data_IF_299092672607
#
_entry.id   IF_299092672607
#
_cell.length_a   1.000
_cell.length_b   1.000
_cell.length_c   1.000
_cell.angle_alpha   90.00
_cell.angle_beta   90.00
_cell.angle_gamma   90.00
#
_symmetry.space_group_name_H-M   'P 1'
#
loop_
_entity.id
_entity.type
_entity.pdbx_description
1 polymer ?
#
# COMPACT_ATOMS: atom_id res chain seq x y z
N UNK A 1 4.94 20.88 -24.27
CA UNK A 1 3.66 20.11 -23.09
C UNK A 1 3.05 21.60 -22.99
N UNK A 2 1.85 21.29 -22.86
CA UNK A 2 0.87 22.27 -22.37
C UNK A 2 0.38 21.73 -21.00
N UNK A 3 0.44 22.65 -19.87
CA UNK A 3 -0.59 22.79 -18.74
C UNK A 3 -1.83 22.63 -19.24
N UNK A 4 -2.66 21.48 -18.43
CA UNK A 4 -4.12 21.52 -18.67
C UNK A 4 -5.06 22.88 -18.02
N UNK A 5 -5.77 23.30 -18.62
CA UNK A 5 -6.61 25.01 -18.14
C UNK A 5 -6.81 24.26 -16.37
N UNK A 6 -7.65 23.25 -16.02
CA UNK A 6 -7.85 22.76 -15.09
C UNK A 6 -6.78 22.44 -13.35
N UNK A 7 -5.78 22.77 -13.99
CA UNK A 7 -4.50 22.25 -13.49
C UNK A 7 -3.70 23.72 -13.12
N UNK A 8 -4.26 24.71 -14.12
CA UNK A 8 -4.03 26.41 -13.77
C UNK A 8 -4.67 27.22 -12.89
N UNK A 9 -6.34 26.45 -13.13
CA UNK A 9 -7.10 26.56 -12.61
C UNK A 9 -7.22 26.68 -11.13
N UNK A 10 -7.03 25.21 -10.61
CA UNK A 10 -6.75 24.60 -9.18
C UNK A 10 -5.45 25.52 -8.88
N UNK A 11 -4.33 25.67 -9.17
CA UNK A 11 -3.15 26.61 -8.80
C UNK A 11 -3.66 27.87 -8.48
N UNK A 12 -4.04 28.64 -9.30
CA UNK A 12 -4.73 29.90 -9.16
C UNK A 12 -5.35 30.22 -7.76
N UNK A 13 -6.66 28.87 -7.70
CA UNK A 13 -7.16 29.07 -6.37
C UNK A 13 -6.61 28.86 -5.01
N UNK A 14 -5.63 27.97 -5.05
CA UNK A 14 -4.67 28.26 -4.05
C UNK A 14 -3.84 28.26 -3.64
N UNK A 15 -3.12 29.10 -4.68
CA UNK A 15 -2.32 31.07 -4.65
C UNK A 15 -3.23 31.76 -4.31
N UNK A 16 -4.38 32.14 -4.19
CA UNK A 16 -5.59 33.18 -3.48
C UNK A 16 -5.59 32.46 -2.35
N UNK A 17 -6.12 31.29 -2.50
CA UNK A 17 -6.43 30.89 -1.21
C UNK A 17 -5.83 30.76 0.43
N UNK A 18 -4.51 30.19 -0.09
CA UNK A 18 -3.54 30.68 1.29
C UNK A 18 -2.73 31.95 1.12
N UNK A 19 -2.91 33.13 0.46
CA UNK A 19 -2.71 34.46 0.10
C UNK A 19 -1.00 34.21 -0.07
N UNK A 20 -0.62 33.44 -0.71
CA UNK A 20 0.73 33.26 -1.73
C UNK A 20 1.08 34.82 -2.04
N UNK A 21 2.56 35.13 -2.08
CA UNK A 21 3.25 36.35 -2.11
C UNK A 21 4.11 36.27 -3.39
N UNK A 22 4.71 35.32 -2.95
CA UNK A 22 5.67 34.68 -3.80
C UNK A 22 5.93 33.07 -4.32
N UNK A 23 6.45 33.16 -5.44
CA UNK A 23 6.87 31.74 -5.79
C UNK A 23 7.11 30.50 -4.90
N UNK A 24 7.98 31.41 -4.04
CA UNK A 24 8.82 30.30 -2.85
C UNK A 24 7.84 30.00 -1.72
N UNK A 25 6.79 30.83 -1.46
CA UNK A 25 5.72 30.05 0.13
C UNK A 25 4.84 29.62 -0.72
N UNK A 26 4.50 29.61 -2.45
CA UNK A 26 3.56 28.46 -2.85
C UNK A 26 4.55 27.03 -2.93
N UNK A 27 5.53 26.98 -3.27
CA UNK A 27 6.61 25.76 -3.28
C UNK A 27 6.79 25.82 -1.96
N UNK A 28 7.05 25.51 -0.66
CA UNK A 28 6.84 25.47 0.32
C UNK A 28 5.83 25.01 0.79
N UNK A 29 4.37 25.02 0.36
CA UNK A 29 3.12 25.09 0.84
C UNK A 29 3.05 24.15 0.15
N UNK A 30 3.27 23.78 -1.30
CA UNK A 30 3.62 21.61 -1.83
C UNK A 30 4.19 21.02 -0.65
N UNK A 31 5.66 21.50 -0.77
CA UNK A 31 6.37 20.06 0.09
C UNK A 31 5.84 20.25 1.41
N UNK A 32 5.33 21.10 1.99
CA UNK A 32 4.23 20.72 3.19
C UNK A 32 3.36 19.64 3.20
N UNK A 33 2.50 19.92 1.51
CA UNK A 33 1.26 18.91 1.59
C UNK A 33 2.04 17.50 1.43
N UNK A 34 3.29 17.87 0.37
CA UNK A 34 3.67 16.35 0.29
C UNK A 34 4.00 15.49 1.24
N UNK A 35 5.09 16.14 2.47
CA UNK A 35 5.43 15.79 3.70
C UNK A 35 4.49 15.49 4.44
N UNK A 36 3.04 16.20 4.60
CA UNK A 36 1.94 15.68 5.23
C UNK A 36 0.91 14.45 5.30
N UNK A 37 1.29 14.57 3.16
CA UNK A 37 0.31 13.15 3.21
C UNK A 37 1.40 12.22 2.66
N UNK A 38 2.44 12.29 2.76
CA UNK A 38 3.14 11.29 3.13
C UNK A 38 3.25 10.62 5.06
N UNK A 39 3.38 11.52 5.60
CA UNK A 39 3.51 11.26 6.85
C UNK A 39 1.92 10.03 7.72
N UNK A 40 0.80 11.00 7.00
CA UNK A 40 -0.24 10.57 6.86
C UNK A 40 -0.41 8.56 5.79
N UNK A 41 -0.46 8.86 5.10
CA UNK A 41 -0.09 7.39 4.63
C UNK A 41 1.02 6.58 5.30
N UNK A 42 1.85 6.59 5.73
CA UNK A 42 3.05 5.93 6.26
C UNK A 42 2.58 5.37 7.96
N UNK A 43 2.09 6.92 8.97
CA UNK A 43 1.17 6.50 9.95
C UNK A 43 0.12 5.12 9.74
N UNK A 44 -0.70 5.34 8.71
CA UNK A 44 -1.87 4.12 8.55
C UNK A 44 -0.88 2.86 8.24
N UNK A 45 0.26 3.20 7.26
CA UNK A 45 1.04 1.85 7.24
C UNK A 45 1.64 1.08 8.19
N UNK A 46 1.96 2.15 9.31
CA UNK A 46 2.66 1.62 10.75
C UNK A 46 1.45 1.16 11.56
N UNK A 47 0.62 1.67 11.43
CA UNK A 47 -1.05 1.16 12.27
C UNK A 47 -0.87 -0.79 12.05
N UNK A 48 -1.04 -0.54 10.27
CA UNK A 48 -1.30 -1.79 9.88
C UNK A 48 -0.16 -3.16 10.26
N UNK A 49 0.72 -2.38 10.00
CA UNK A 49 2.18 -3.42 10.46
C UNK A 49 2.26 -4.07 11.75
N UNK A 50 2.30 -2.54 13.15
CA UNK A 50 1.72 -3.42 14.39
C UNK A 50 0.91 -4.64 14.49
N UNK A 51 -0.73 -4.20 13.86
CA UNK A 51 -2.02 -4.84 13.87
C UNK A 51 -1.39 -6.01 13.29
N UNK A 52 -0.91 -6.17 12.09
CA UNK A 52 -0.93 -8.26 11.67
C UNK A 52 0.49 -8.58 12.05
N UNK A 53 1.52 -7.87 12.20
CA UNK A 53 2.83 -8.55 12.45
C UNK A 53 3.53 -8.72 13.58
N UNK A 54 2.85 -7.57 14.59
CA UNK A 54 2.95 -6.87 16.22
C UNK A 54 4.72 -6.80 15.96
N UNK A 55 4.97 -6.33 14.74
CA UNK A 55 6.36 -5.40 14.45
C UNK A 55 6.26 -3.90 14.31
N UNK A 56 6.86 -3.40 14.49
CA UNK A 56 6.78 -1.89 14.19
C UNK A 56 7.86 -1.06 12.72
N UNK A 57 7.19 -0.60 11.93
CA UNK A 57 8.70 -0.51 10.67
C UNK A 57 9.20 0.54 10.93
N UNK A 58 9.03 1.91 11.93
CA UNK A 58 9.84 2.46 12.17
C UNK A 58 11.20 2.56 12.53
N UNK A 59 11.93 0.81 12.85
CA UNK A 59 12.55 0.21 13.61
C UNK A 59 13.79 -0.12 12.36
N UNK A 60 13.14 -0.15 11.20
CA UNK A 60 13.61 -0.55 9.89
C UNK A 60 13.96 0.45 8.74
N UNK A 61 15.23 0.24 8.59
CA UNK A 61 15.56 1.40 6.81
C UNK A 61 14.61 0.97 5.81
N UNK A 62 14.25 0.09 5.50
CA UNK A 62 13.54 -0.05 4.02
C UNK A 62 12.69 -0.88 4.55
N UNK A 63 11.48 -1.28 3.77
CA UNK A 63 10.74 -2.10 3.45
C UNK A 63 11.04 -3.63 3.22
N UNK A 64 11.87 -4.00 2.72
CA UNK A 64 12.35 -5.33 1.97
C UNK A 64 12.82 -5.74 3.26
N UNK A 65 13.23 -4.99 4.38
CA UNK A 65 14.00 -5.60 5.47
C UNK A 65 12.99 -5.89 6.59
N UNK A 66 12.18 -5.25 6.66
CA UNK A 66 10.68 -5.17 7.17
C UNK A 66 9.98 -6.53 6.79
N UNK A 67 10.05 -6.63 5.45
CA UNK A 67 8.90 -7.77 5.10
C UNK A 67 10.07 -9.13 5.30
N UNK A 68 11.04 -9.17 5.24
CA UNK A 68 11.88 -10.45 5.52
C UNK A 68 11.55 -11.19 6.85
N UNK A 69 11.74 -9.76 7.87
CA UNK A 69 11.74 -10.10 9.29
C UNK A 69 10.32 -10.47 9.96
N UNK A 70 9.34 -9.93 9.16
CA UNK A 70 7.70 -10.43 9.09
C UNK A 70 7.52 -11.76 8.53
N UNK A 71 8.13 -12.20 7.44
CA UNK A 71 8.02 -13.82 7.16
C UNK A 71 8.39 -14.40 8.10
N UNK A 72 9.90 -14.36 8.53
CA UNK A 72 10.59 -15.23 9.74
C UNK A 72 9.71 -14.91 11.19
N UNK A 73 8.91 -14.18 11.64
CA UNK A 73 8.32 -13.83 12.57
C UNK A 73 6.90 -15.16 12.65
N UNK A 74 6.22 -14.81 11.42
CA UNK A 74 5.06 -15.81 10.38
C UNK A 74 5.68 -17.15 10.50
N UNK A 75 6.63 -17.21 10.35
CA UNK A 75 7.13 -18.77 9.77
C UNK A 75 7.54 -19.48 11.24
N UNK A 76 7.85 -18.89 12.59
CA UNK A 76 8.40 -18.99 13.59
C UNK A 76 6.94 -19.48 14.45
N UNK A 77 5.95 -18.41 14.22
CA UNK A 77 4.86 -18.82 15.27
C UNK A 77 3.85 -20.16 14.26
N UNK A 78 3.53 -20.18 12.79
CA UNK A 78 3.95 -21.33 11.97
C UNK A 78 3.83 -23.02 12.26
N UNK A 79 5.24 -23.23 12.66
CA UNK A 79 6.12 -24.00 13.20
C UNK A 79 5.94 -24.04 14.42
N UNK A 80 5.60 -23.46 15.32
CA UNK A 80 4.96 -23.36 16.50
C UNK A 80 3.42 -24.17 16.63
N UNK A 81 2.68 -24.24 15.90
CA UNK A 81 1.61 -24.72 15.54
C UNK A 81 1.86 -26.07 15.12
N UNK A 82 1.32 -27.12 15.27
CA UNK A 82 1.07 -28.51 14.64
C UNK A 82 0.34 -28.02 13.21
N UNK A 83 1.23 -28.42 12.41
CA UNK A 83 0.68 -28.17 10.89
C UNK A 83 -0.31 -29.42 10.31
N UNK A 84 -1.46 -28.91 9.96
CA UNK A 84 -2.07 -30.21 9.03
C UNK A 84 -0.97 -31.11 8.37
N UNK A 85 -0.91 -32.45 9.21
CA UNK A 85 -0.33 -33.38 8.52
C UNK A 85 -1.17 -34.09 7.42
N UNK A 86 -2.69 -34.21 7.38
CA UNK A 86 -3.28 -35.17 6.90
C UNK A 86 -4.45 -34.39 6.28
N UNK A 87 -5.25 -35.22 5.64
CA UNK A 87 -6.16 -34.70 4.72
C UNK A 87 -5.84 -33.65 3.37
N UNK A 88 -4.80 -33.79 3.06
CA UNK A 88 -4.37 -32.76 2.14
C UNK A 88 -5.37 -33.72 0.49
N UNK A 89 -6.36 -33.11 0.19
CA UNK A 89 -6.66 -33.76 -1.25
C UNK A 89 -5.99 -32.94 -2.33
N UNK A 90 -5.11 -33.74 -3.35
CA UNK A 90 -4.75 -33.30 -4.74
C UNK A 90 -6.25 -32.88 -5.18
N UNK A 91 -6.54 -32.11 -4.87
CA UNK A 91 -7.54 -31.23 -5.86
C UNK A 91 -6.93 -31.36 -7.49
N UNK A 92 -7.33 -32.57 -8.38
CA UNK A 92 -6.94 -32.23 -9.82
C UNK A 92 -7.96 -30.82 -9.59
N UNK A 93 -7.48 -29.80 -10.46
CA UNK A 93 -8.25 -28.35 -11.06
C UNK A 93 -8.47 -29.53 -11.99
N UNK A 94 -10.24 -29.76 -12.21
CA UNK A 94 -10.97 -30.09 -13.25
C UNK A 94 -11.17 -28.68 -13.90
N UNK A 95 -10.02 -28.36 -14.94
CA UNK A 95 -10.42 -27.26 -15.93
C UNK A 95 -11.57 -27.33 -16.82
N UNK A 96 -12.84 -27.86 -15.96
CA UNK A 96 -14.08 -28.24 -16.83
C UNK A 96 -14.86 -26.45 -16.37
N UNK A 97 -15.18 -25.95 -17.19
CA UNK A 97 -15.63 -24.50 -17.36
C UNK A 97 -14.52 -22.98 -16.94
N UNK A 98 -13.10 -23.34 -17.39
CA UNK A 98 -12.34 -22.24 -17.51
C UNK A 98 -13.20 -21.04 -18.42
N UNK A 99 -13.19 -21.75 -19.82
CA UNK A 99 -13.34 -20.96 -20.46
C UNK A 99 -14.85 -20.35 -20.74
N UNK A 100 -15.27 -21.16 -19.63
CA UNK A 100 -17.20 -20.31 -19.46
C UNK A 100 -17.44 -19.51 -18.05
N UNK A 101 -16.14 -19.04 -17.84
CA UNK A 101 -15.85 -18.27 -16.46
C UNK A 101 -15.66 -16.46 -17.08
N UNK A 102 -16.53 -15.53 -16.61
CA UNK A 102 -16.77 -14.36 -16.94
C UNK A 102 -15.47 -13.67 -16.75
N UNK A 103 -14.60 -12.45 -16.90
CA UNK A 103 -13.70 -11.67 -16.78
C UNK A 103 -13.43 -11.29 -15.36
N UNK A 104 -14.36 -11.30 -14.63
CA UNK A 104 -14.72 -11.08 -13.48
C UNK A 104 -14.70 -11.94 -12.24
N UNK A 105 -14.51 -13.27 -12.13
CA UNK A 105 -14.96 -14.27 -11.54
C UNK A 105 -14.06 -14.05 -10.35
N UNK A 106 -14.16 -14.45 -9.15
CA UNK A 106 -13.37 -14.45 -7.83
C UNK A 106 -12.54 -15.46 -7.74
N UNK A 107 -12.58 -16.28 -9.05
CA UNK A 107 -11.89 -17.08 -8.64
C UNK A 107 -10.81 -17.17 -9.98
N UNK A 108 -8.98 -16.52 -9.31
CA UNK A 108 -8.53 -15.68 -10.51
C UNK A 108 -7.60 -16.41 -11.47
N UNK A 109 -7.65 -16.10 -12.67
CA UNK A 109 -6.67 -16.96 -13.01
C UNK A 109 -4.99 -16.69 -13.12
N UNK A 110 -4.42 -17.72 -13.25
CA UNK A 110 -3.46 -17.49 -13.12
C UNK A 110 -2.21 -17.80 -14.83
#
# INVERSE_FOLDING_TARGET
EHIKESEYQFATEVWSHFNCQTLGEYSDLYLKIDVLLLANVFENFRDLCLNTYHLDIAYYFTVPAFSFDAVYSLYGWTTSRFMPYGDFKWVKPSLDGLNDLPENSEIGRI
#
